data_IF_527314137975
#
_entry.id   IF_527314137975
#
_cell.length_a   1.000
_cell.length_b   1.000
_cell.length_c   1.000
_cell.angle_alpha   90.00
_cell.angle_beta   90.00
_cell.angle_gamma   90.00
#
_symmetry.space_group_name_H-M   'P 1'
#
loop_
_entity.id
_entity.type
_entity.pdbx_description
1 polymer ?
#
# COMPACT_ATOMS: atom_id res chain seq x y z
N UNK A 1 -11.25 5.21 -0.26
CA UNK A 1 -9.62 4.95 0.59
C UNK A 1 -8.49 5.23 -0.61
N UNK A 2 -7.77 6.21 0.02
CA UNK A 2 -6.40 6.85 -0.59
C UNK A 2 -5.25 5.83 -0.39
N UNK A 3 -4.45 5.32 -1.39
CA UNK A 3 -3.53 4.93 -1.56
C UNK A 3 -2.35 5.70 -1.98
N UNK A 4 -1.35 5.71 -1.07
CA UNK A 4 -0.15 5.95 -1.13
C UNK A 4 1.22 4.65 -1.90
N UNK A 5 1.82 4.99 -2.63
CA UNK A 5 2.61 4.00 -3.25
C UNK A 5 3.74 4.86 -3.21
N UNK A 6 4.76 3.92 -2.34
CA UNK A 6 6.13 4.25 -2.52
C UNK A 6 7.09 3.34 -2.89
N UNK A 7 8.42 2.95 -3.50
CA UNK A 7 9.19 2.24 -3.91
C UNK A 7 10.37 2.89 -3.25
N UNK A 8 11.34 1.62 -2.38
CA UNK A 8 12.62 1.33 -1.88
C UNK A 8 13.57 1.00 -2.38
N UNK A 9 14.94 1.76 -3.28
CA UNK A 9 15.43 0.56 -4.06
C UNK A 9 14.99 0.07 -5.36
N UNK A 10 13.75 0.44 -5.31
CA UNK A 10 12.47 -0.62 -6.41
C UNK A 10 11.77 0.85 -7.41
N UNK A 11 12.20 0.97 -8.50
CA UNK A 11 11.57 1.25 -9.38
C UNK A 11 10.26 1.23 -9.86
N UNK A 12 9.07 2.14 -9.48
CA UNK A 12 7.80 1.76 -9.15
C UNK A 12 7.43 2.17 -11.18
N UNK A 13 7.11 0.71 -11.67
CA UNK A 13 6.23 1.24 -12.64
C UNK A 13 4.80 0.98 -12.78
N UNK A 14 4.13 1.83 -13.53
CA UNK A 14 2.67 1.53 -13.89
C UNK A 14 2.00 0.12 -13.88
N UNK A 15 2.79 -0.66 -13.84
CA UNK A 15 2.37 -1.99 -13.80
C UNK A 15 2.36 -2.56 -12.21
N UNK A 16 3.39 -2.06 -11.65
CA UNK A 16 3.59 -2.32 -10.34
C UNK A 16 2.25 -1.88 -9.43
N UNK A 17 2.28 -0.53 -9.87
CA UNK A 17 1.14 0.22 -8.79
C UNK A 17 -0.17 -0.31 -9.53
N UNK A 18 -0.15 -0.85 -10.35
CA UNK A 18 -2.11 -1.39 -10.91
C UNK A 18 -1.63 -2.53 -10.25
N UNK A 19 -0.68 -3.07 -9.94
CA UNK A 19 -0.88 -4.51 -9.58
C UNK A 19 -1.20 -4.32 -7.78
N UNK A 20 -1.26 -3.51 -7.20
CA UNK A 20 -1.16 -2.79 -5.44
C UNK A 20 -2.15 -2.33 -5.74
N UNK A 21 -2.66 -1.27 -6.56
CA UNK A 21 -3.86 -0.72 -6.17
C UNK A 21 -5.39 -2.34 -6.45
N UNK A 22 -4.84 -2.79 -8.07
CA UNK A 22 -6.12 -3.75 -7.70
C UNK A 22 -6.00 -4.63 -6.66
N UNK A 23 -5.33 -5.06 -6.31
CA UNK A 23 -4.97 -5.89 -4.77
C UNK A 23 -5.92 -5.68 -3.33
N UNK A 24 -5.92 -4.07 -3.27
CA UNK A 24 -5.88 -3.08 -2.26
C UNK A 24 -7.25 -2.61 -3.04
N UNK A 25 -7.85 -3.36 -3.64
CA UNK A 25 -9.22 -2.15 -3.37
C UNK A 25 -10.08 -3.30 -3.34
N UNK A 26 -9.58 -4.44 -3.49
CA UNK A 26 -10.91 -5.79 -3.19
C UNK A 26 -10.83 -5.90 -1.65
N UNK A 27 -9.60 -5.01 -0.60
CA UNK A 27 -10.30 -4.39 0.68
C UNK A 27 -11.27 -3.33 1.06
N UNK A 28 -11.14 -2.09 -0.29
CA UNK A 28 -11.89 -0.84 0.33
C UNK A 28 -13.02 -1.35 0.93
N UNK A 29 -14.19 -2.22 0.58
CA UNK A 29 -15.09 -2.18 1.10
C UNK A 29 -15.03 -2.82 2.92
N UNK A 30 -14.08 -3.24 3.34
CA UNK A 30 -13.80 -3.03 4.78
C UNK A 30 -13.41 -1.89 5.42
N UNK A 31 -13.51 -0.92 4.66
CA UNK A 31 -12.82 0.32 4.90
C UNK A 31 -13.32 1.82 4.94
N UNK A 32 -13.19 2.19 5.54
CA UNK A 32 -14.04 3.70 5.38
C UNK A 32 -13.46 4.54 4.03
N UNK A 33 -13.84 5.53 3.40
CA UNK A 33 -13.57 5.80 2.23
C UNK A 33 -12.49 6.88 2.28
N UNK A 34 -12.70 7.57 3.48
CA UNK A 34 -11.46 8.12 4.01
C UNK A 34 -10.34 7.88 4.65
N UNK A 35 -9.94 6.27 4.52
CA UNK A 35 -9.07 5.69 5.25
C UNK A 35 -7.77 5.99 4.44
N UNK A 36 -6.05 6.07 4.63
CA UNK A 36 -5.31 6.74 3.83
C UNK A 36 -4.54 5.37 3.79
N UNK A 37 -3.77 4.20 3.18
CA UNK A 37 -2.98 3.38 3.16
C UNK A 37 -1.85 3.80 2.38
N UNK A 38 -0.87 3.36 3.14
CA UNK A 38 0.72 3.80 2.52
C UNK A 38 1.32 2.54 2.56
N UNK A 39 1.35 2.42 0.95
CA UNK A 39 2.17 1.15 0.56
C UNK A 39 3.57 1.50 0.43
N UNK A 40 5.05 0.79 0.89
CA UNK A 40 5.81 0.44 0.67
C UNK A 40 6.56 -0.77 0.33
N UNK A 41 7.38 -0.49 -1.33
CA UNK A 41 7.27 -1.50 -1.92
C UNK A 41 9.11 -1.74 -1.85
N UNK A 42 9.85 -2.81 -1.46
CA UNK A 42 11.43 -2.59 -1.71
C UNK A 42 11.72 -3.90 -1.70
N UNK A 43 13.16 -4.23 -2.21
CA UNK A 43 14.01 -5.26 -2.73
C UNK A 43 15.24 -5.02 -1.87
N UNK A 44 15.02 -6.58 -1.37
CA UNK A 44 16.01 -6.57 -0.43
C UNK A 44 16.71 -7.90 -0.97
N UNK A 45 18.23 -8.29 -1.04
CA UNK A 45 18.70 -9.24 -1.91
C UNK A 45 17.70 -9.88 -3.09
N UNK A 46 17.28 -10.77 -2.92
CA UNK A 46 16.48 -11.24 -4.30
C UNK A 46 14.80 -11.59 -3.76
N UNK A 47 14.70 -11.32 -2.44
CA UNK A 47 13.32 -10.86 -2.32
C UNK A 47 12.82 -9.78 -2.18
N UNK A 48 11.32 -9.54 -2.67
CA UNK A 48 10.54 -8.61 -2.73
C UNK A 48 9.66 -8.02 -1.31
N UNK A 49 9.61 -7.20 -0.93
CA UNK A 49 8.78 -6.97 0.22
C UNK A 49 8.33 -5.92 -0.04
N UNK A 50 7.01 -6.23 1.09
CA UNK A 50 5.68 -5.02 0.48
C UNK A 50 5.35 -4.76 1.90
N UNK A 51 5.06 -3.10 2.26
CA UNK A 51 4.85 -3.08 3.76
C UNK A 51 4.02 -2.50 3.52
N UNK A 52 2.26 -2.35 4.19
CA UNK A 52 1.33 -1.97 4.37
C UNK A 52 0.80 -0.92 5.51
N UNK A 53 0.85 0.06 5.42
CA UNK A 53 0.41 0.62 6.63
C UNK A 53 -0.85 1.74 6.37
N UNK A 54 -1.34 1.19 7.78
CA UNK A 54 -3.06 2.05 7.42
C UNK A 54 -3.14 2.64 8.98
N UNK A 55 -2.77 3.88 8.95
CA UNK A 55 -2.48 4.64 9.82
C UNK A 55 -3.95 4.81 10.92
N UNK A 56 -4.43 4.40 12.24
CA UNK A 56 -5.87 4.48 12.71
C UNK A 56 -6.13 6.46 13.46
N UNK A 57 -6.75 6.85 12.60
CA UNK A 57 -6.93 7.97 13.42
C UNK A 57 -8.21 7.90 13.86
N UNK A 58 -6.87 8.80 15.41
CA UNK A 58 -7.95 8.43 16.53
C UNK A 58 -8.58 7.91 17.33
N UNK A 59 -7.67 6.67 17.20
CA UNK A 59 -8.65 5.65 17.77
C UNK A 59 -7.26 5.11 18.53
N UNK A 60 -7.29 4.91 19.61
CA UNK A 60 -6.36 4.20 20.45
C UNK A 60 -7.21 3.16 21.28
N UNK A 61 -6.95 2.17 21.22
CA UNK A 61 -7.47 0.65 21.85
C UNK A 61 -6.57 0.47 22.77
#
# INVERSE_FOLDING_TARGET
MRITISGRNIELTEGLKQAVEEKLSKLEKFFKPDTDVYVTLSVEKDRQKIEVTIPAKGHVI
#
